data_IF_167484355276
#
_entry.id   IF_167484355276
#
_cell.length_a   1.000
_cell.length_b   1.000
_cell.length_c   1.000
_cell.angle_alpha   90.00
_cell.angle_beta   90.00
_cell.angle_gamma   90.00
#
_symmetry.space_group_name_H-M   'P 1'
#
loop_
_entity.id
_entity.type
_entity.pdbx_description
1 polymer ?
#
# COMPACT_ATOMS: atom_id res chain seq x y z
N UNK A 1 -9.26 -2.57 26.17
CA UNK A 1 -8.00 -3.66 25.39
C UNK A 1 -6.79 -2.19 24.72
N UNK A 2 -6.03 -2.05 25.04
CA UNK A 2 -5.23 -0.88 24.80
C UNK A 2 -4.97 -1.06 23.23
N UNK A 3 -4.84 0.09 22.83
CA UNK A 3 -4.62 0.42 21.30
C UNK A 3 -3.06 0.03 21.26
N UNK A 4 -2.81 -1.13 20.20
CA UNK A 4 -1.30 -1.07 19.71
C UNK A 4 -1.47 -0.26 18.95
N UNK A 5 -0.26 0.81 19.34
CA UNK A 5 0.21 2.20 18.09
C UNK A 5 1.63 2.13 18.75
N UNK A 6 2.21 1.83 18.07
CA UNK A 6 4.05 1.86 18.38
C UNK A 6 4.74 2.66 16.74
N UNK A 7 5.24 3.69 17.14
CA UNK A 7 6.03 4.50 15.91
C UNK A 7 7.54 4.86 16.17
N UNK A 8 8.38 4.29 15.36
CA UNK A 8 9.76 4.83 15.17
C UNK A 8 10.14 5.22 13.73
N UNK A 9 10.24 6.52 14.10
CA UNK A 9 10.85 7.55 13.18
C UNK A 9 12.14 7.18 12.40
N UNK A 10 13.05 6.79 13.38
CA UNK A 10 14.30 6.64 12.99
C UNK A 10 14.59 5.13 11.61
N UNK A 11 13.31 4.30 12.44
CA UNK A 11 13.38 3.10 11.25
C UNK A 11 12.70 3.42 10.31
N UNK A 12 11.66 4.65 9.86
CA UNK A 12 10.46 4.75 9.42
C UNK A 12 9.39 3.30 9.30
N UNK A 13 9.29 2.93 10.70
CA UNK A 13 8.66 1.86 11.07
C UNK A 13 6.88 2.19 12.05
N UNK A 14 5.72 1.83 11.95
CA UNK A 14 4.44 2.05 12.40
C UNK A 14 3.60 1.20 12.29
N UNK A 15 3.66 0.69 13.54
CA UNK A 15 1.90 -0.26 14.08
C UNK A 15 1.22 0.33 14.17
N UNK A 16 -0.01 -0.33 13.98
CA UNK A 16 -1.32 -0.03 14.31
C UNK A 16 -2.43 -1.01 14.51
N UNK A 17 -2.66 -1.41 15.57
CA UNK A 17 -3.82 -2.07 15.69
C UNK A 17 -4.84 -1.06 16.22
N UNK A 18 -5.98 -1.34 14.83
CA UNK A 18 -6.96 0.00 15.00
C UNK A 18 -8.19 -1.18 14.83
N UNK A 19 -9.43 -0.13 15.76
CA UNK A 19 -11.10 -0.26 15.61
C UNK A 19 -11.38 0.69 15.28
N UNK A 20 -11.57 1.03 14.02
CA UNK A 20 -11.58 2.50 13.66
C UNK A 20 -13.21 2.63 13.48
N UNK A 21 -13.60 4.10 14.19
CA UNK A 21 -15.06 4.17 14.43
C UNK A 21 -15.30 4.85 12.85
N UNK A 22 -14.31 5.19 12.37
CA UNK A 22 -14.53 6.46 11.26
C UNK A 22 -13.16 5.97 9.86
N UNK A 23 -13.28 4.84 9.55
CA UNK A 23 -12.54 4.71 7.93
C UNK A 23 -12.52 5.27 6.59
N UNK A 24 -12.13 6.60 6.57
CA UNK A 24 -12.02 6.83 5.60
C UNK A 24 -11.77 6.08 4.26
N UNK A 25 -12.85 5.44 3.91
CA UNK A 25 -12.74 5.11 2.70
C UNK A 25 -11.64 5.01 1.31
N UNK A 26 -11.31 5.81 1.17
CA UNK A 26 -10.38 6.66 0.54
C UNK A 26 -9.24 6.14 0.25
N UNK A 27 -8.80 6.02 -0.90
CA UNK A 27 -7.75 5.48 -1.91
C UNK A 27 -6.22 6.13 -1.11
N UNK A 28 -5.56 5.45 -0.64
CA UNK A 28 -4.28 6.23 -0.82
C UNK A 28 -2.65 5.55 -1.11
N UNK A 29 -1.94 5.60 -1.23
CA UNK A 29 -0.95 5.28 -1.21
C UNK A 29 0.85 5.98 -0.19
N UNK A 30 1.43 5.18 0.10
CA UNK A 30 2.54 5.73 0.78
C UNK A 30 3.86 5.23 0.40
N UNK A 31 5.19 5.81 0.80
CA UNK A 31 6.32 5.17 0.41
C UNK A 31 6.87 4.22 1.15
N UNK A 32 6.26 3.28 2.12
CA UNK A 32 6.42 2.37 2.77
C UNK A 32 5.62 1.16 2.08
N UNK A 33 6.37 -0.26 2.54
CA UNK A 33 6.22 -1.37 2.64
C UNK A 33 4.87 -1.42 3.52
N UNK A 34 3.72 -2.04 3.49
CA UNK A 34 2.46 -2.45 4.52
C UNK A 34 2.38 -3.88 4.24
N UNK A 35 2.21 -4.36 5.67
CA UNK A 35 1.46 -5.77 5.79
C UNK A 35 0.44 -5.70 6.39
N UNK A 36 -0.92 -5.95 5.98
CA UNK A 36 -2.12 -5.99 6.47
C UNK A 36 -2.68 -7.09 6.88
N UNK A 37 -3.08 -7.19 8.24
CA UNK A 37 -3.67 -8.31 8.77
C UNK A 37 -4.92 -8.35 9.02
N UNK A 38 -6.04 -8.77 8.95
CA UNK A 38 -7.73 -8.77 8.68
C UNK A 38 -7.87 -9.96 10.19
N UNK A 39 -7.99 -9.46 11.47
CA UNK A 39 -8.33 -9.88 12.45
C UNK A 39 -10.08 -10.28 12.50
N UNK A 40 -10.51 -9.57 12.29
CA UNK A 40 -12.44 -9.43 11.95
C UNK A 40 -12.69 -8.22 11.10
N UNK A 41 -13.98 -8.62 10.31
CA UNK A 41 -14.34 -7.88 9.90
C UNK A 41 -14.96 -8.46 8.64
N UNK A 42 -15.61 -7.43 7.87
CA UNK A 42 -16.30 -7.96 6.48
C UNK A 42 -16.23 -7.06 5.47
N UNK A 43 -15.98 -7.55 4.10
CA UNK A 43 -15.80 -6.36 3.26
C UNK A 43 -14.97 -6.55 2.03
N UNK A 44 -13.55 -5.90 1.87
CA UNK A 44 -12.90 -6.08 0.95
C UNK A 44 -11.84 -5.10 0.87
N UNK A 45 -10.90 -5.43 0.37
CA UNK A 45 -9.86 -4.61 -0.12
C UNK A 45 -9.20 -4.42 -1.45
N UNK A 46 -8.62 -3.28 -2.33
CA UNK A 46 -8.98 -2.65 -3.32
C UNK A 46 -7.28 -2.22 -3.40
N UNK A 47 -6.39 -3.11 -4.54
CA UNK A 47 -5.50 -2.17 -4.63
C UNK A 47 -5.02 -2.37 -6.15
N UNK A 48 -4.47 -1.37 -6.72
CA UNK A 48 -4.27 -1.38 -8.56
C UNK A 48 -5.62 -2.18 -8.97
N UNK A 49 -6.44 -1.71 -9.15
CA UNK A 49 -7.94 -2.13 -9.31
C UNK A 49 -8.15 -3.58 -9.62
N UNK A 50 -7.20 -4.44 -8.60
CA UNK A 50 -7.96 -5.80 -8.03
C UNK A 50 -8.75 -5.48 -6.29
N UNK A 51 -9.41 -6.74 -6.32
CA UNK A 51 -10.23 -6.43 -5.37
C UNK A 51 -10.01 -8.22 -4.62
N UNK A 52 -9.69 -8.28 -3.43
CA UNK A 52 -9.51 -9.32 -2.26
C UNK A 52 -10.72 -9.35 -1.51
N UNK A 53 -11.35 -10.11 -1.19
CA UNK A 53 -12.54 -10.52 -0.03
C UNK A 53 -12.49 -10.84 1.22
N UNK A 54 -12.32 -9.52 2.06
CA UNK A 54 -12.04 -9.62 3.99
C UNK A 54 -12.56 -11.58 4.40
N UNK A 55 -11.56 -11.83 4.69
CA UNK A 55 -11.40 -12.92 5.11
C UNK A 55 -10.34 -12.94 6.64
N UNK A 56 -11.01 -13.53 7.78
CA UNK A 56 -10.57 -13.39 8.34
C UNK A 56 -9.01 -14.03 9.44
N UNK A 57 -8.16 -13.68 9.25
CA UNK A 57 -6.75 -14.30 8.97
C UNK A 57 -6.24 -14.08 8.03
N UNK A 58 -6.19 -13.28 7.09
CA UNK A 58 -5.91 -12.56 5.91
C UNK A 58 -4.77 -12.04 6.35
N UNK A 59 -3.89 -12.14 5.41
CA UNK A 59 -2.51 -11.25 5.13
C UNK A 59 -2.75 -10.25 3.68
N UNK A 60 -2.69 -9.06 3.86
CA UNK A 60 -2.43 -8.52 2.14
C UNK A 60 -1.05 -7.72 2.34
N UNK A 61 -0.13 -7.71 1.24
CA UNK A 61 1.10 -6.94 1.03
C UNK A 61 0.82 -5.99 0.03
N UNK A 62 1.74 -4.72 0.56
CA UNK A 62 1.29 -3.38 0.03
C UNK A 62 3.12 -2.88 -0.96
N UNK A 63 3.36 -3.08 -1.82
CA UNK A 63 4.47 -2.32 -1.94
C UNK A 63 4.61 -0.71 -2.02
N UNK A 64 5.72 -0.06 -1.85
CA UNK A 64 5.90 1.65 -1.80
C UNK A 64 5.17 2.02 -3.20
N UNK A 65 4.09 3.12 -3.46
CA UNK A 65 3.55 3.40 -4.46
C UNK A 65 2.32 2.64 -4.99
N UNK A 66 2.18 1.81 -4.01
CA UNK A 66 0.89 0.69 -4.43
C UNK A 66 -0.37 0.97 -4.69
N UNK A 67 -1.30 1.80 -5.18
CA UNK A 67 -2.45 2.65 -4.88
C UNK A 67 -3.32 1.40 -4.13
N UNK A 68 -4.10 1.66 -2.66
CA UNK A 68 -4.73 0.56 -2.24
C UNK A 68 -5.70 1.17 -1.12
N UNK A 69 -6.99 0.65 -0.60
CA UNK A 69 -7.93 1.10 0.18
C UNK A 69 -8.81 -0.27 0.88
N UNK A 70 -9.20 -0.15 1.63
CA UNK A 70 -9.91 -1.05 2.07
C UNK A 70 -11.65 -0.54 2.40
N UNK A 71 -12.72 -1.51 2.07
CA UNK A 71 -14.10 -0.95 2.14
C UNK A 71 -14.73 -2.35 3.23
N UNK A 72 -15.30 -1.48 4.16
CA UNK A 72 -15.41 -2.42 5.56
C UNK A 72 -17.45 -2.61 5.00
N UNK A 73 -17.56 -3.49 5.30
CA UNK A 73 -19.68 -3.43 4.99
C UNK A 73 -19.95 -3.06 6.59
N UNK A 74 -19.14 -3.45 7.81
CA UNK A 74 -19.60 -2.85 8.90
C UNK A 74 -18.45 -2.64 10.28
N UNK A 75 -18.43 -1.50 10.16
CA UNK A 75 -17.32 -0.90 10.89
C UNK A 75 -17.32 -0.93 12.23
N UNK A 76 -17.81 -1.26 12.89
CA UNK A 76 -18.41 -1.85 14.25
C UNK A 76 -17.58 -3.26 14.85
N UNK A 77 -17.13 -4.05 13.62
CA UNK A 77 -16.48 -5.55 13.83
C UNK A 77 -15.26 -5.25 13.16
N UNK A 78 -14.90 -4.15 12.72
CA UNK A 78 -13.44 -4.29 11.64
C UNK A 78 -12.58 -4.28 12.86
N UNK A 79 -11.54 -4.97 12.91
CA UNK A 79 -10.52 -5.53 13.64
C UNK A 79 -9.12 -5.63 12.72
N UNK A 80 -8.00 -4.55 12.74
CA UNK A 80 -7.00 -5.16 11.97
C UNK A 80 -5.60 -4.70 12.68
N UNK A 81 -4.48 -5.23 12.36
CA UNK A 81 -3.25 -4.83 12.03
C UNK A 81 -2.83 -4.26 11.20
N UNK A 82 -2.03 -3.68 11.14
CA UNK A 82 -1.46 -2.62 9.85
C UNK A 82 0.58 -2.27 10.03
N UNK A 83 1.12 -3.06 9.55
CA UNK A 83 2.90 -2.81 9.68
C UNK A 83 3.80 -2.20 8.64
N UNK A 84 3.31 -0.54 8.55
CA UNK A 84 4.22 -0.09 7.65
C UNK A 84 5.81 0.14 8.13
N UNK A 85 6.71 0.07 7.15
CA UNK A 85 8.04 -0.08 7.22
C UNK A 85 8.83 0.32 6.42
N UNK A 86 9.56 0.89 6.45
CA UNK A 86 11.03 0.67 4.86
C UNK A 86 11.59 0.32 5.03
N UNK A 87 11.23 -0.13 3.37
CA UNK A 87 11.86 -1.62 2.87
C UNK A 87 13.41 -1.34 3.21
N UNK A 88 14.63 -0.44 3.75
CA UNK A 88 15.95 -0.80 4.10
C UNK A 88 15.70 -1.23 5.38
N UNK A 89 14.58 -1.31 6.30
CA UNK A 89 14.78 -1.83 7.35
C UNK A 89 15.49 -3.55 7.26
N UNK A 90 14.55 -3.87 5.84
CA UNK A 90 14.88 -5.33 5.35
C UNK A 90 16.06 -5.35 4.71
N UNK A 91 16.17 -4.48 3.56
CA UNK A 91 17.20 -4.68 2.46
C UNK A 91 18.57 -5.11 3.83
N UNK A 92 18.78 -4.15 4.91
CA UNK A 92 20.22 -4.00 5.67
C UNK A 92 20.15 -5.47 6.19
N UNK A 93 19.39 -6.30 6.23
CA UNK A 93 19.36 -7.53 7.09
C UNK A 93 19.76 -8.90 6.10
N UNK A 94 18.91 -7.80 4.89
CA UNK A 94 18.76 -9.00 3.52
C UNK A 94 19.86 -8.59 2.24
N UNK A 95 20.28 -8.17 2.32
CA UNK A 95 20.60 -7.83 0.94
C UNK A 95 20.90 -8.72 -0.30
N UNK A 96 20.21 -9.87 -0.44
CA UNK A 96 20.03 -10.58 -1.16
C UNK A 96 18.96 -10.33 -1.98
N UNK A 97 17.87 -9.33 -0.89
CA UNK A 97 16.35 -9.10 -1.30
C UNK A 97 15.69 -10.11 -1.78
N UNK A 98 15.93 -11.17 -0.97
CA UNK A 98 15.09 -12.57 -0.82
C UNK A 98 13.35 -12.46 -0.07
N UNK A 99 13.89 -11.70 1.10
CA UNK A 99 12.26 -11.61 2.15
C UNK A 99 11.75 -10.42 1.45
N UNK A 100 12.29 -9.63 0.74
CA UNK A 100 11.23 -8.46 0.02
C UNK A 100 10.22 -9.09 -1.25
N UNK A 101 10.80 -10.15 -1.87
CA UNK A 101 10.43 -10.37 -3.61
C UNK A 101 8.92 -10.76 -3.36
N UNK A 102 8.28 -11.48 -2.20
CA UNK A 102 6.74 -10.47 -2.17
C UNK A 102 6.12 -9.70 -1.97
N UNK A 103 6.89 -8.76 -2.10
CA UNK A 103 6.41 -7.27 -2.11
C UNK A 103 6.99 -6.78 -3.88
N UNK A 104 8.05 -7.00 -4.82
CA UNK A 104 8.82 -6.47 -5.81
C UNK A 104 8.38 -7.60 -6.98
N UNK A 105 8.48 -8.80 -6.84
CA UNK A 105 8.69 -9.88 -8.30
C UNK A 105 6.84 -10.08 -8.47
N UNK A 106 5.91 -9.14 -8.19
CA UNK A 106 5.26 -9.45 -9.01
C UNK A 106 4.31 -8.39 -9.14
N UNK A 107 3.46 -8.83 -10.58
CA UNK A 107 3.36 -7.53 -10.83
C UNK A 107 2.02 -6.66 -9.76
N UNK A 108 1.38 -4.98 -10.27
CA UNK A 108 1.29 -4.54 -9.27
C UNK A 108 -0.45 -4.71 -9.21
N UNK A 109 -0.78 -4.60 -8.24
CA UNK A 109 -2.20 -4.98 -7.60
C UNK A 109 -2.64 -6.89 -7.75
N UNK A 110 -1.41 -7.50 -8.11
CA UNK A 110 -1.89 -9.09 -8.46
C UNK A 110 -0.73 -9.95 -7.25
N UNK A 111 -1.45 -10.59 -6.53
CA UNK A 111 -0.63 -11.90 -5.94
C UNK A 111 -0.83 -10.97 -4.35
N UNK A 112 -1.29 -9.98 -4.23
CA UNK A 112 -1.23 -9.43 -2.88
C UNK A 112 -1.91 -9.74 -2.04
N UNK A 113 -2.13 -11.08 -1.60
CA UNK A 113 -3.27 -11.64 -0.82
C UNK A 113 -2.87 -12.72 -0.02
N UNK A 114 -3.09 -13.47 0.88
CA UNK A 114 -2.40 -14.64 1.48
C UNK A 114 -3.73 -14.89 2.16
N UNK A 115 -4.17 -16.07 1.52
CA UNK A 115 -5.15 -16.45 2.12
C UNK A 115 -4.64 -17.16 3.36
N UNK A 116 -5.73 -17.65 4.53
CA UNK A 116 -5.51 -18.35 5.33
C UNK A 116 -4.93 -19.89 5.38
N UNK A 117 -5.67 -20.23 4.06
CA UNK A 117 -5.34 -21.72 3.81
C UNK A 117 -3.77 -21.95 3.54
N UNK A 118 -3.31 -20.71 2.98
CA UNK A 118 -1.70 -20.79 3.12
C UNK A 118 -1.16 -20.44 3.92
N UNK A 119 -1.37 -20.07 5.54
CA UNK A 119 -0.79 -19.55 6.32
C UNK A 119 -0.74 -20.89 7.57
N UNK A 120 -2.24 -21.81 7.21
CA UNK A 120 -2.02 -22.70 8.52
C UNK A 120 -1.34 -23.55 7.77
N UNK A 121 -0.52 -24.41 9.09
CA UNK A 121 0.96 -24.82 9.06
C UNK A 121 2.09 -24.02 9.54
N UNK A 122 1.84 -22.72 9.41
CA UNK A 122 3.19 -21.99 9.45
C UNK A 122 3.43 -21.38 11.09
N UNK A 123 4.45 -20.28 11.06
CA UNK A 123 4.35 -19.97 12.25
C UNK A 123 3.54 -18.74 12.56
N UNK A 124 3.33 -17.87 11.23
CA UNK A 124 2.83 -16.94 11.11
C UNK A 124 1.53 -16.49 12.19
N UNK A 125 0.65 -16.70 12.69
CA UNK A 125 -0.16 -16.54 13.28
C UNK A 125 0.27 -16.32 14.72
N UNK A 126 0.93 -17.30 15.45
CA UNK A 126 1.97 -17.50 16.53
C UNK A 126 3.20 -16.16 16.30
N UNK A 127 3.73 -15.50 15.12
CA UNK A 127 4.31 -14.40 15.47
C UNK A 127 3.41 -13.15 15.62
N UNK A 128 2.28 -13.10 14.70
CA UNK A 128 1.50 -11.88 14.71
C UNK A 128 0.66 -12.11 16.09
N UNK A 129 0.64 -13.07 17.05
CA UNK A 129 -0.02 -12.98 18.58
C UNK A 129 1.11 -12.54 19.15
N UNK A 130 2.61 -12.86 19.32
CA UNK A 130 3.71 -11.99 19.46
C UNK A 130 3.83 -10.30 19.97
N UNK A 131 3.71 -9.96 18.50
CA UNK A 131 3.53 -8.64 18.30
C UNK A 131 2.58 -8.15 18.78
N UNK A 132 1.20 -8.84 19.32
CA UNK A 132 0.35 -7.90 20.14
C UNK A 132 0.61 -7.84 21.34
N UNK A 133 1.17 -8.82 22.03
CA UNK A 133 1.50 -8.77 23.51
C UNK A 133 2.23 -7.30 24.19
N UNK A 134 1.76 -6.53 25.22
CA UNK A 134 1.77 -5.85 25.29
C UNK A 134 3.75 -5.35 26.15
N UNK A 135 3.93 -4.13 26.00
CA UNK A 135 5.63 -4.43 26.08
C UNK A 135 5.54 -3.15 27.34
N UNK A 136 6.99 -3.06 27.76
CA UNK A 136 7.07 -2.06 28.76
C UNK A 136 6.79 -0.13 28.45
N UNK A 137 7.36 -0.09 27.12
CA UNK A 137 7.46 1.06 26.52
C UNK A 137 7.32 0.93 24.82
N UNK A 138 6.99 2.04 24.29
CA UNK A 138 6.68 2.03 23.48
C UNK A 138 8.30 1.75 21.98
N UNK A 139 9.31 1.60 23.04
CA UNK A 139 10.52 0.93 21.84
C UNK A 139 10.62 0.20 21.83
N UNK A 140 10.44 -0.93 23.56
CA UNK A 140 10.30 -2.21 23.40
C UNK A 140 9.39 -2.44 22.57
N UNK A 141 8.13 -2.19 22.62
CA UNK A 141 6.90 -2.75 21.64
C UNK A 141 7.65 -2.32 20.32
N UNK A 142 7.94 -1.43 19.48
CA UNK A 142 8.64 -1.46 18.28
C UNK A 142 9.65 -2.46 18.13
N UNK A 143 10.79 -2.99 19.03
CA UNK A 143 11.53 -3.79 18.69
C UNK A 143 11.20 -5.04 18.48
N UNK A 144 10.09 -5.51 19.26
CA UNK A 144 9.31 -6.37 19.87
C UNK A 144 8.36 -6.12 18.21
N UNK A 145 7.37 -6.55 17.45
CA UNK A 145 7.06 -5.68 16.27
C UNK A 145 8.28 -6.41 15.22
N UNK A 146 9.08 -5.55 15.31
CA UNK A 146 10.39 -6.18 14.08
C UNK A 146 10.68 -7.13 14.64
N UNK A 147 11.78 -8.34 15.82
CA UNK A 147 11.53 -8.87 16.01
C UNK A 147 10.87 -10.21 15.34
N UNK A 148 9.55 -9.94 15.22
CA UNK A 148 8.18 -11.37 14.93
C UNK A 148 8.20 -10.44 13.54
N UNK A 149 8.06 -9.57 12.87
CA UNK A 149 8.23 -9.00 11.63
C UNK A 149 9.11 -9.67 10.49
N UNK A 150 10.35 -10.18 10.77
CA UNK A 150 11.21 -11.02 9.92
C UNK A 150 10.76 -12.49 9.80
N UNK A 151 10.54 -13.22 10.89
CA UNK A 151 10.35 -14.77 10.28
C UNK A 151 8.85 -14.73 9.62
N UNK A 152 7.78 -13.67 10.17
CA UNK A 152 6.57 -13.32 9.38
C UNK A 152 7.27 -13.26 7.68
N UNK A 153 7.58 -12.14 7.43
CA UNK A 153 8.50 -12.06 6.05
C UNK A 153 9.19 -12.97 5.82
N UNK A 154 9.97 -13.78 6.11
CA UNK A 154 10.65 -15.30 5.75
C UNK A 154 9.93 -16.06 4.92
N UNK A 155 8.57 -16.49 5.95
CA UNK A 155 7.63 -18.00 5.70
C UNK A 155 6.78 -17.38 4.60
N UNK A 156 6.60 -15.71 4.23
CA UNK A 156 5.55 -15.52 3.40
C UNK A 156 6.63 -15.37 2.29
N UNK A 157 7.47 -15.23 1.72
CA UNK A 157 8.52 -15.30 1.05
C UNK A 157 8.35 -16.71 0.58
N UNK A 158 8.54 -17.68 1.46
CA UNK A 158 8.99 -19.01 1.20
C UNK A 158 7.33 -19.81 0.65
N UNK A 159 6.23 -19.24 0.97
CA UNK A 159 4.62 -19.34 0.32
C UNK A 159 4.87 -18.52 -0.92
N UNK A 160 5.68 -17.48 -1.20
CA UNK A 160 6.14 -17.24 -2.78
C UNK A 160 6.07 -17.86 -3.19
N UNK A 161 7.54 -18.18 -3.02
CA UNK A 161 8.18 -18.94 -4.01
C UNK A 161 8.03 -20.08 -4.23
N UNK A 162 7.07 -20.78 -3.60
CA UNK A 162 6.32 -22.22 -3.84
C UNK A 162 5.42 -21.86 -4.76
N UNK A 163 4.79 -21.21 -5.27
CA UNK A 163 4.05 -20.19 -6.36
C UNK A 163 2.82 -20.63 -5.93
N UNK A 164 1.71 -19.48 -5.21
CA UNK A 164 0.94 -19.88 -5.31
C UNK A 164 -0.30 -18.66 -5.99
N UNK A 165 -1.39 -18.92 -6.46
CA UNK A 165 -2.17 -18.08 -7.35
C UNK A 165 -3.24 -17.30 -5.65
N UNK A 166 -3.03 -16.23 -5.74
CA UNK A 166 -3.87 -15.35 -4.61
C UNK A 166 -4.96 -15.72 -5.88
N UNK A 167 -6.20 -16.03 -4.97
CA UNK A 167 -7.38 -16.06 -5.68
C UNK A 167 -7.88 -14.83 -5.90
N UNK A 168 -7.90 -14.57 -7.50
CA UNK A 168 -8.45 -13.49 -8.36
C UNK A 168 -9.70 -13.20 -8.18
N UNK A 169 -9.99 -12.89 -6.95
CA UNK A 169 -11.79 -12.05 -6.85
C UNK A 169 -11.75 -11.09 -7.77
N UNK A 170 -12.45 -11.07 -8.61
CA UNK A 170 -12.70 -9.45 -9.93
C UNK A 170 -12.13 -8.83 -9.77
N UNK A 171 -10.65 -9.19 -10.50
CA UNK A 171 -9.86 -7.79 -10.99
C UNK A 171 -11.02 -6.88 -11.92
N UNK A 172 -11.55 -5.46 -12.28
CA UNK A 172 -12.07 -5.23 -13.19
C UNK A 172 -11.46 -5.17 -14.41
N UNK A 173 -11.85 -6.40 -15.39
CA UNK A 173 -10.83 -6.48 -16.29
C UNK A 173 -10.88 -5.61 -17.65
N UNK A 174 -11.64 -4.17 -17.44
CA UNK A 174 -12.00 -3.36 -18.55
C UNK A 174 -11.00 -2.04 -17.94
N UNK A 175 -10.85 -1.78 -16.65
CA UNK A 175 -9.78 -0.94 -16.14
C UNK A 175 -8.03 -1.37 -15.31
N UNK A 176 -8.12 -2.83 -15.81
CA UNK A 176 -6.40 -3.46 -15.44
C UNK A 176 -5.65 -2.74 -16.51
N UNK A 177 -5.90 -2.90 -17.92
CA UNK A 177 -5.27 -2.27 -18.51
C UNK A 177 -4.74 -1.01 -18.99
N UNK A 178 -6.20 -0.03 -18.25
CA UNK A 178 -5.81 1.32 -18.33
C UNK A 178 -5.17 1.85 -16.67
N UNK A 179 -5.34 0.53 -15.97
CA UNK A 179 -4.31 1.15 -15.08
C UNK A 179 -2.52 0.34 -14.62
N UNK A 180 -2.14 -0.58 -15.31
CA UNK A 180 -1.11 -0.23 -16.13
C UNK A 180 -0.61 0.48 -16.86
N UNK A 181 -1.63 0.92 -18.29
CA UNK A 181 -0.58 1.64 -18.98
C UNK A 181 -0.68 3.29 -17.95
N UNK A 182 -1.22 3.47 -17.19
CA UNK A 182 -1.03 4.76 -16.23
C UNK A 182 0.13 4.70 -15.62
N UNK A 183 0.41 3.41 -14.98
CA UNK A 183 1.56 3.30 -14.11
C UNK A 183 2.64 3.10 -14.67
N UNK A 184 3.04 2.34 -16.02
CA UNK A 184 3.68 2.33 -16.79
C UNK A 184 4.51 3.87 -17.54
N UNK A 185 3.45 4.84 -17.57
CA UNK A 185 3.88 6.14 -18.09
C UNK A 185 3.72 7.55 -17.15
N UNK A 186 3.52 7.09 -15.69
CA UNK A 186 3.11 7.80 -14.92
C UNK A 186 4.53 9.52 -14.53
N UNK A 187 5.23 9.13 -15.34
CA UNK A 187 6.52 10.70 -15.49
C UNK A 187 6.13 11.29 -16.79
N UNK A 188 5.15 10.88 -17.75
CA UNK A 188 4.91 11.39 -19.22
C UNK A 188 3.82 11.98 -19.09
N UNK A 189 3.60 12.76 -20.18
CA UNK A 189 2.37 13.67 -20.50
C UNK A 189 1.34 12.25 -20.40
N UNK A 190 0.21 12.61 -19.83
CA UNK A 190 -0.95 11.75 -19.36
C UNK A 190 -1.96 12.84 -19.91
N UNK A 191 -3.16 12.26 -20.64
CA UNK A 191 -4.34 13.15 -20.81
C UNK A 191 -5.81 11.94 -20.66
N UNK A 192 -6.51 12.73 -20.13
CA UNK A 192 -8.04 12.19 -20.28
C UNK A 192 -7.94 11.60 -21.62
N UNK A 193 -7.82 12.40 -22.87
CA UNK A 193 -8.11 12.18 -24.33
C UNK A 193 -6.97 11.00 -24.43
N UNK A 194 -5.91 11.11 -24.92
CA UNK A 194 -5.12 10.35 -24.50
C UNK A 194 -5.44 8.98 -24.08
N UNK A 195 -6.11 8.86 -22.98
CA UNK A 195 -6.85 7.40 -22.28
C UNK A 195 -7.96 7.10 -23.46
N UNK A 196 -8.59 8.18 -23.58
CA UNK A 196 -10.24 7.94 -24.39
C UNK A 196 -9.63 7.63 -25.52
N UNK A 197 -8.53 7.93 -26.40
CA UNK A 197 -8.56 7.20 -27.87
C UNK A 197 -7.61 6.22 -27.81
N UNK A 198 -6.41 5.92 -26.82
CA UNK A 198 -6.20 4.71 -26.46
C UNK A 198 -6.88 3.16 -26.06
N UNK A 199 -8.31 3.81 -25.23
CA UNK A 199 -8.60 2.01 -25.16
C UNK A 199 -10.01 2.56 -25.69
N UNK A 200 -10.27 3.05 -26.23
CA UNK A 200 -11.75 2.89 -27.30
C UNK A 200 -12.63 3.02 -26.09
N UNK A 201 -12.46 4.55 -25.55
CA UNK A 201 -13.91 4.78 -24.31
C UNK A 201 -14.30 6.44 -24.43
N UNK A 202 -15.63 6.17 -24.11
CA UNK A 202 -15.78 7.91 -24.01
C UNK A 202 -15.44 8.40 -22.54
N UNK A 203 -15.36 9.65 -22.73
CA UNK A 203 -15.14 10.14 -21.20
C UNK A 203 -16.24 9.76 -19.80
N UNK A 204 -17.21 9.44 -20.13
CA UNK A 204 -18.17 9.04 -19.56
C UNK A 204 -17.95 7.36 -18.80
N UNK A 205 -17.19 6.73 -20.05
CA UNK A 205 -17.08 5.37 -19.30
C UNK A 205 -15.32 4.88 -19.11
N UNK A 206 -15.01 5.99 -19.53
CA UNK A 206 -13.60 5.84 -18.92
C UNK A 206 -13.53 6.57 -16.70
N UNK A 207 -14.16 7.82 -16.91
CA UNK A 207 -14.54 8.18 -15.39
C UNK A 207 -15.35 7.09 -14.67
N UNK A 208 -16.41 6.48 -15.09
CA UNK A 208 -17.35 5.58 -14.52
C UNK A 208 -16.71 4.06 -14.41
N UNK A 209 -16.30 3.22 -14.96
CA UNK A 209 -15.21 2.60 -14.79
C UNK A 209 -14.20 2.56 -14.16
N UNK A 210 -13.41 3.66 -14.15
CA UNK A 210 -12.11 4.20 -13.44
C UNK A 210 -12.24 4.31 -11.71
N UNK A 211 -13.48 4.86 -11.78
CA UNK A 211 -14.19 5.11 -10.45
C UNK A 211 -14.84 3.76 -9.54
N UNK A 212 -15.34 2.80 -10.43
CA UNK A 212 -15.38 1.46 -10.09
C UNK A 212 -14.69 0.67 -10.03
N UNK A 213 -13.13 0.50 -10.28
CA UNK A 213 -12.19 -0.25 -10.05
C UNK A 213 -11.54 0.42 -9.03
N UNK A 214 -11.06 1.78 -8.98
CA UNK A 214 -10.54 2.59 -8.28
C UNK A 214 -10.89 3.39 -6.45
N UNK A 215 -12.48 3.49 -6.89
CA UNK A 215 -13.08 4.70 -6.15
C UNK A 215 -13.25 5.70 -6.45
N UNK A 216 -12.07 6.40 -7.30
CA UNK A 216 -11.77 7.81 -7.44
C UNK A 216 -11.86 8.25 -9.21
N UNK A 217 -11.46 9.47 -9.64
CA UNK A 217 -11.39 9.60 -11.12
C UNK A 217 -9.79 9.34 -11.31
N UNK A 218 -9.63 9.37 -12.41
CA UNK A 218 -8.64 9.05 -13.14
C UNK A 218 -7.63 10.08 -13.55
N UNK A 219 -7.62 11.15 -12.96
CA UNK A 219 -6.91 11.98 -12.83
C UNK A 219 -6.49 12.33 -11.37
N UNK A 220 -7.12 12.19 -10.14
CA UNK A 220 -7.14 12.05 -9.49
C UNK A 220 -6.17 10.61 -8.84
N UNK A 221 -6.44 9.52 -9.37
CA UNK A 221 -5.24 8.80 -9.36
C UNK A 221 -4.03 8.66 -10.31
N UNK A 222 -3.94 9.58 -11.15
CA UNK A 222 -2.74 9.85 -11.54
C UNK A 222 -1.83 10.92 -10.98
N UNK A 223 -2.85 11.81 -10.28
CA UNK A 223 -1.80 12.80 -9.36
C UNK A 223 -1.87 12.37 -7.80
N UNK A 224 -1.93 11.56 -7.35
CA UNK A 224 -1.42 10.35 -6.37
C UNK A 224 -0.64 9.70 -6.64
N UNK A 225 -0.52 8.76 -7.65
CA UNK A 225 0.89 8.12 -8.12
C UNK A 225 2.17 8.86 -8.19
N UNK A 226 2.16 10.52 -8.78
CA UNK A 226 2.89 11.37 -9.41
C UNK A 226 3.17 11.84 -7.80
N UNK A 227 2.12 12.08 -7.00
CA UNK A 227 2.57 12.75 -5.27
C UNK A 227 3.17 11.18 -4.69
N UNK A 228 3.17 10.46 -4.84
CA UNK A 228 4.00 9.25 -3.98
C UNK A 228 5.11 9.32 -4.54
N UNK A 229 5.01 8.90 -6.20
CA UNK A 229 6.48 8.74 -6.43
C UNK A 229 7.42 10.09 -5.94
N UNK A 230 7.00 11.25 -6.47
CA UNK A 230 7.69 12.44 -6.19
C UNK A 230 8.30 12.36 -4.43
N UNK A 231 7.35 11.77 -3.74
CA UNK A 231 8.05 11.99 -2.25
C UNK A 231 9.08 10.69 -1.72
N UNK A 232 8.88 9.52 -2.86
CA UNK A 232 10.21 8.78 -2.73
C UNK A 232 10.98 9.51 -3.31
N UNK A 233 11.31 10.23 -4.68
CA UNK A 233 12.46 10.80 -4.96
C UNK A 233 13.10 12.01 -3.78
N UNK A 234 11.86 12.91 -3.11
CA UNK A 234 12.50 13.45 -2.10
C UNK A 234 13.41 12.83 -0.67
N UNK A 235 12.65 11.71 -0.35
CA UNK A 235 13.26 11.17 0.53
C UNK A 235 14.40 10.07 0.11
N UNK A 236 14.44 9.97 -1.11
CA UNK A 236 16.40 9.77 -1.94
C UNK A 236 16.99 10.89 -2.17
N UNK A 237 16.81 12.02 -1.65
CA UNK A 237 17.57 13.12 -1.25
C UNK A 237 17.35 14.20 -2.71
N UNK A 238 16.54 14.19 -3.66
CA UNK A 238 16.34 14.98 -4.33
C UNK A 238 15.51 16.05 -4.00
N UNK A 239 15.79 17.28 -4.93
CA UNK A 239 15.57 18.25 -4.77
C UNK A 239 13.61 18.35 -4.91
N UNK A 240 13.06 19.34 -3.55
CA UNK A 240 11.35 18.88 -4.13
C UNK A 240 10.81 19.48 -5.77
N UNK A 241 12.12 20.36 -6.22
CA UNK A 241 11.43 21.23 -7.86
C UNK A 241 11.79 19.86 -8.65
N UNK A 242 13.02 19.27 -8.97
CA UNK A 242 13.32 17.81 -9.24
C UNK A 242 12.76 16.92 -9.58
N UNK A 243 12.07 16.35 -8.06
CA UNK A 243 11.35 15.30 -7.76
C UNK A 243 9.79 15.45 -8.77
N UNK A 244 9.10 16.97 -8.64
CA UNK A 244 8.04 17.18 -9.11
C UNK A 244 8.30 17.06 -10.54
N UNK A 245 9.09 17.36 -11.58
CA UNK A 245 9.49 16.80 -13.04
C UNK A 245 9.46 15.76 -13.29
N UNK A 246 10.48 14.85 -12.46
CA UNK A 246 10.76 13.66 -12.63
C UNK A 246 9.55 12.71 -12.30
N UNK A 247 8.29 12.82 -11.92
CA UNK A 247 7.34 12.65 -11.18
C UNK A 247 6.22 12.99 -12.34
N UNK A 248 6.47 13.54 -13.11
CA UNK A 248 5.64 14.01 -14.71
C UNK A 248 4.72 15.18 -13.89
N UNK A 249 4.75 16.45 -13.05
CA UNK A 249 3.82 17.44 -12.98
C UNK A 249 4.92 18.38 -13.86
N UNK A 250 3.83 18.61 -14.75
CA UNK A 250 4.27 20.09 -15.92
C UNK A 250 4.61 21.61 -14.74
N UNK A 251 4.10 21.89 -13.46
CA UNK A 251 4.20 22.63 -12.80
C UNK A 251 3.85 22.63 -11.51
N UNK A 252 5.37 23.66 -10.96
CA UNK A 252 5.55 22.99 -9.82
C UNK A 252 4.49 23.36 -8.69
N UNK A 253 3.94 24.79 -8.52
CA UNK A 253 3.07 25.18 -8.32
C UNK A 253 1.63 24.50 -7.43
N UNK A 254 1.19 23.83 -8.80
CA UNK A 254 0.25 22.82 -8.85
C UNK A 254 1.08 21.59 -8.08
N UNK A 255 1.89 21.01 -8.11
CA UNK A 255 2.77 19.54 -7.51
C UNK A 255 2.32 20.11 -5.97
N UNK A 256 2.77 21.60 -5.61
CA UNK A 256 3.17 21.72 -4.40
C UNK A 256 2.16 22.08 -3.83
N UNK A 257 0.36 22.62 -4.78
CA UNK A 257 -0.56 22.58 -3.87
C UNK A 257 -1.14 20.95 -3.27
N UNK A 258 -1.21 20.29 -4.46
CA UNK A 258 -1.53 19.03 -4.48
C UNK A 258 -1.44 17.97 -3.23
N UNK A 259 0.91 18.54 -3.13
CA UNK A 259 1.56 17.46 -2.37
C UNK A 259 1.10 18.08 -0.83
N UNK A 260 1.05 19.04 -0.77
CA UNK A 260 0.32 19.75 0.98
C UNK A 260 -1.08 19.23 1.20
N UNK A 261 -1.85 19.24 -0.09
CA UNK A 261 -3.44 18.54 0.23
C UNK A 261 -3.19 17.28 0.42
N UNK A 262 -2.42 16.51 0.29
CA UNK A 262 -2.15 15.17 -0.07
C UNK A 262 -1.75 14.62 1.39
N UNK A 263 -0.77 15.66 1.94
CA UNK A 263 0.20 14.89 2.89
C UNK A 263 0.03 15.64 3.83
N UNK A 264 -0.12 16.57 3.97
CA UNK A 264 -0.15 17.23 5.33
C UNK A 264 0.97 18.56 5.74
N UNK A 265 1.88 18.34 4.56
CA UNK A 265 3.49 18.80 5.11
C UNK A 265 4.02 18.88 4.05
N UNK A 266 4.99 20.38 3.76
CA UNK A 266 5.48 20.80 2.53
C UNK A 266 6.37 19.65 1.94
N UNK A 267 6.77 19.93 0.34
CA UNK A 267 7.74 18.76 -0.06
C UNK A 267 9.30 18.78 0.45
N UNK A 268 9.60 20.37 1.41
CA UNK A 268 10.90 20.59 1.40
C UNK A 268 10.81 20.18 3.13
N UNK A 269 9.30 20.44 4.01
CA UNK A 269 9.76 20.09 5.38
C UNK A 269 9.36 18.50 5.47
N UNK A 270 9.26 17.67 4.41
CA UNK A 270 8.95 16.57 4.51
C UNK A 270 10.17 15.35 4.98
N UNK A 271 11.72 15.85 4.90
CA UNK A 271 12.96 15.69 6.02
C UNK A 271 12.27 15.75 6.95
N UNK A 272 12.16 14.13 7.77
CA UNK A 272 12.03 14.12 9.00
C UNK A 272 10.92 13.59 9.63
N UNK A 273 10.13 12.67 8.94
CA UNK A 273 9.29 12.23 10.06
C UNK A 273 9.50 10.74 10.03
#
# INVERSE_FOLDING_TARGET
MDRLDCKNDSLGFHVALSHPPHMKHTIHAHDRCELFYLIKGDGYYITEGSSYAFEPGKIILMRPGETHRAVCFDTSEYHRMSIHFDPCVVDSIDPTGKILRTFYDRPLGMNNAYDRSLLIGTGIYDYLDQMQRPCADNNAQCMQVLCYLLPVLMELAAIFDNGFDAAKEAAFPDSHDILQFINHNISTPLSIDLLCTKFYLTRTQLYRNFKKATGVNPWEYITLKRLTLARSYINDGMSANAAAIASGFGDYSAFYRAYVKCFGCTPTGSNRL
#
